data_IF_185985993722
#
_entry.id   IF_185985993722
#
_cell.length_a   1.000
_cell.length_b   1.000
_cell.length_c   1.000
_cell.angle_alpha   90.00
_cell.angle_beta   90.00
_cell.angle_gamma   90.00
#
_symmetry.space_group_name_H-M   'P 1'
#
loop_
_entity.id
_entity.type
_entity.pdbx_description
1 polymer ?
#
# COMPACT_ATOMS: atom_id res chain seq x y z
N UNK A 1 3.66 -20.29 -6.98
CA UNK A 1 3.14 -18.29 -7.19
C UNK A 1 3.66 -18.12 -7.48
N UNK A 2 3.76 -17.30 -9.28
CA UNK A 2 4.75 -16.88 -9.60
C UNK A 2 4.14 -15.46 -10.26
N UNK A 3 2.85 -14.82 -9.98
CA UNK A 3 1.87 -13.77 -10.51
C UNK A 3 2.00 -12.58 -9.08
N UNK A 4 2.54 -13.03 -8.19
CA UNK A 4 1.66 -11.63 -7.12
C UNK A 4 3.49 -10.71 -7.57
N UNK A 5 3.38 -9.73 -8.13
CA UNK A 5 4.37 -8.63 -8.45
C UNK A 5 4.07 -7.58 -7.38
N UNK A 6 5.37 -7.04 -6.64
CA UNK A 6 5.60 -6.29 -5.40
C UNK A 6 5.36 -4.92 -5.57
N UNK A 7 4.83 -4.86 -7.22
CA UNK A 7 5.22 -3.28 -7.98
C UNK A 7 4.59 -3.45 -8.97
N UNK A 8 3.82 -2.69 -9.44
CA UNK A 8 3.52 -2.47 -11.14
C UNK A 8 2.33 -3.06 -11.00
N UNK A 9 1.25 -3.04 -9.92
CA UNK A 9 0.02 -3.79 -10.23
C UNK A 9 -0.77 -3.46 -10.89
N UNK A 10 -1.68 -4.06 -11.80
CA UNK A 10 -2.67 -3.07 -12.81
C UNK A 10 -3.19 -2.23 -12.05
N UNK A 11 -3.84 -2.14 -10.51
CA UNK A 11 -4.33 -0.83 -10.16
C UNK A 11 -3.32 0.07 -9.94
N UNK A 12 -2.06 0.10 -9.79
CA UNK A 12 -1.40 0.56 -9.64
C UNK A 12 -0.64 1.92 -11.23
N UNK A 13 -1.16 0.83 -12.05
CA UNK A 13 -0.55 1.55 -13.11
C UNK A 13 -1.83 2.32 -14.00
N UNK A 14 -2.89 1.83 -13.57
CA UNK A 14 -4.04 2.54 -13.74
C UNK A 14 -4.16 3.93 -13.31
N UNK A 15 -4.09 3.95 -12.03
CA UNK A 15 -4.02 5.25 -10.87
C UNK A 15 -2.99 6.32 -11.90
N UNK A 16 -2.01 5.82 -12.02
CA UNK A 16 -0.82 6.30 -11.72
C UNK A 16 -1.15 6.61 -13.72
N UNK A 17 -1.61 6.55 -14.37
CA UNK A 17 -2.31 6.55 -15.93
C UNK A 17 -3.28 7.37 -15.83
N UNK A 18 -4.12 8.01 -15.08
CA UNK A 18 -5.04 8.75 -14.58
C UNK A 18 -4.63 9.97 -13.78
N UNK A 19 -3.55 9.88 -13.17
CA UNK A 19 -3.25 10.95 -12.74
C UNK A 19 -2.11 11.97 -13.22
N UNK A 20 -1.26 10.95 -14.39
CA UNK A 20 -0.72 11.41 -15.54
C UNK A 20 -1.80 12.32 -16.61
N UNK A 21 -2.61 11.30 -17.10
CA UNK A 21 -3.86 11.97 -18.18
C UNK A 21 -4.00 13.60 -17.27
N UNK A 22 -4.23 13.64 -15.71
CA UNK A 22 -4.87 15.06 -15.81
C UNK A 22 -3.47 16.07 -15.11
N UNK A 23 -2.57 15.85 -15.68
CA UNK A 23 -1.36 16.37 -15.50
C UNK A 23 -0.47 17.13 -14.27
N UNK A 24 -0.81 15.75 -13.59
CA UNK A 24 -0.42 15.80 -12.28
C UNK A 24 1.20 14.93 -12.25
N UNK A 25 1.93 16.10 -11.71
CA UNK A 25 3.56 15.19 -11.58
C UNK A 25 3.38 14.97 -10.13
N UNK A 26 4.03 13.55 -10.31
CA UNK A 26 4.60 12.34 -8.42
C UNK A 26 5.59 11.90 -9.12
N UNK A 27 5.80 11.80 -7.59
CA UNK A 27 7.18 10.28 -7.45
C UNK A 27 5.96 9.40 -7.08
N UNK A 28 6.92 7.74 -8.30
CA UNK A 28 6.37 6.78 -7.99
C UNK A 28 7.52 5.50 -7.06
N UNK A 29 7.11 5.15 -6.57
CA UNK A 29 7.86 3.77 -5.60
C UNK A 29 8.83 4.63 -4.51
N UNK A 30 8.29 5.75 -3.96
CA UNK A 30 9.07 6.51 -3.38
C UNK A 30 8.95 5.80 -1.23
N UNK A 31 10.61 5.66 -1.37
CA UNK A 31 10.91 5.00 0.11
C UNK A 31 10.84 5.99 0.68
N UNK A 32 10.18 5.96 2.05
CA UNK A 32 10.48 6.55 3.58
C UNK A 32 10.89 5.83 4.30
N UNK A 33 11.22 6.80 5.58
CA UNK A 33 11.62 6.34 6.47
C UNK A 33 10.65 7.48 7.50
N UNK A 34 9.46 6.32 8.28
CA UNK A 34 8.87 7.07 8.70
C UNK A 34 7.41 6.47 10.25
N UNK A 35 7.91 7.44 10.83
CA UNK A 35 7.23 6.45 12.35
C UNK A 35 8.06 5.35 13.03
N UNK A 36 9.44 5.22 12.75
CA UNK A 36 10.47 3.95 12.77
C UNK A 36 10.19 3.03 12.19
N UNK A 37 9.59 3.22 10.93
CA UNK A 37 9.52 2.04 9.74
C UNK A 37 9.99 2.29 8.27
N UNK A 38 10.14 1.38 7.78
CA UNK A 38 10.81 1.82 6.19
C UNK A 38 8.88 1.43 5.38
N UNK A 39 8.55 2.44 4.53
CA UNK A 39 7.31 2.84 3.99
C UNK A 39 7.48 2.96 2.19
N UNK A 40 7.17 2.66 1.65
CA UNK A 40 7.24 2.49 0.21
C UNK A 40 5.75 3.74 -0.24
N UNK A 41 5.73 4.63 -0.66
CA UNK A 41 4.62 5.09 -1.06
C UNK A 41 4.65 4.81 -2.73
N UNK A 42 3.35 4.03 -3.21
CA UNK A 42 2.91 4.16 -4.37
C UNK A 42 3.52 5.62 -5.30
N UNK A 43 1.96 6.54 -5.24
CA UNK A 43 2.13 7.78 -5.57
C UNK A 43 2.54 8.52 -4.10
N UNK A 44 3.84 9.60 -4.83
CA UNK A 44 3.78 10.91 -3.73
C UNK A 44 4.11 12.18 -4.28
N UNK A 45 3.52 13.10 -3.52
CA UNK A 45 3.37 14.21 -4.17
C UNK A 45 4.24 15.21 -3.09
N UNK A 46 5.66 15.13 -3.05
CA UNK A 46 6.53 15.94 -2.16
C UNK A 46 6.28 17.11 -1.96
N UNK A 47 5.66 18.06 -3.07
CA UNK A 47 5.35 19.44 -3.23
C UNK A 47 3.89 19.76 -1.94
N UNK A 48 2.38 19.04 -2.37
CA UNK A 48 1.89 19.17 -1.80
C UNK A 48 1.45 17.95 -0.22
N UNK A 49 2.37 17.28 0.12
CA UNK A 49 3.19 16.45 1.54
C UNK A 49 1.75 15.31 1.16
N UNK A 50 1.56 15.26 0.14
CA UNK A 50 0.71 14.01 0.21
C UNK A 50 0.93 12.47 -0.64
N UNK A 51 1.06 11.59 0.51
CA UNK A 51 1.31 10.26 -0.33
C UNK A 51 -0.11 10.10 -0.37
N UNK A 52 -0.24 8.89 -1.22
CA UNK A 52 -1.39 7.97 -1.69
C UNK A 52 -0.46 5.79 -1.97
N UNK A 53 -1.49 5.51 -1.18
CA UNK A 53 -1.03 4.44 -1.28
C UNK A 53 -2.49 3.31 -1.76
N UNK A 54 -1.87 2.82 -2.66
CA UNK A 54 -2.60 1.65 -3.79
C UNK A 54 -2.49 0.75 -3.46
N UNK A 55 -2.96 -0.10 -2.32
CA UNK A 55 -3.36 -1.08 -1.54
C UNK A 55 -4.41 -2.25 -1.44
N UNK A 56 -4.36 -3.30 -2.10
CA UNK A 56 -4.88 -4.44 -2.42
C UNK A 56 -5.96 -4.80 -1.38
N UNK A 57 -7.02 -4.92 -1.44
CA UNK A 57 -7.69 -5.17 -0.31
C UNK A 57 -7.55 -6.87 0.55
N UNK A 58 -6.98 -7.89 -0.35
CA UNK A 58 -6.52 -9.08 0.20
C UNK A 58 -5.36 -8.34 1.33
N UNK A 59 -4.34 -7.78 1.34
CA UNK A 59 -3.35 -8.14 1.94
C UNK A 59 -3.10 -7.01 2.85
N UNK A 60 -4.44 -6.64 3.48
CA UNK A 60 -5.03 -5.79 4.51
C UNK A 60 -5.98 -5.83 5.01
N UNK A 61 -6.33 -6.94 4.77
CA UNK A 61 -7.81 -7.49 5.20
C UNK A 61 -8.85 -6.50 5.21
N UNK A 62 -8.77 -6.09 4.60
CA UNK A 62 -9.83 -4.87 4.34
C UNK A 62 -11.55 -5.79 4.97
N UNK A 63 -11.93 -4.93 6.00
CA UNK A 63 -13.41 -5.59 6.61
C UNK A 63 -14.38 -5.92 5.84
N UNK A 64 -14.46 -5.61 4.61
CA UNK A 64 -15.43 -5.64 3.39
C UNK A 64 -15.13 -6.94 2.29
N UNK A 65 -14.01 -7.07 2.12
CA UNK A 65 -13.77 -7.95 1.03
C UNK A 65 -12.10 -8.88 1.68
N UNK A 66 -11.54 -8.70 2.83
CA UNK A 66 -10.79 -9.95 3.57
C UNK A 66 -11.15 -11.07 3.77
N UNK A 67 -10.38 -11.55 3.12
CA UNK A 67 -11.26 -13.23 2.89
C UNK A 67 -9.22 -14.40 3.42
N UNK A 68 -9.54 -14.83 4.58
CA UNK A 68 -7.85 -15.51 4.61
C UNK A 68 -7.91 -17.15 3.41
N UNK A 69 -7.17 -17.47 2.55
CA UNK A 69 -7.32 -18.68 2.20
C UNK A 69 -7.46 -19.66 3.22
N UNK A 70 -8.67 -20.53 2.50
CA UNK A 70 -8.76 -21.69 3.15
C UNK A 70 -7.46 -22.96 3.10
N UNK A 71 -6.28 -22.53 2.54
CA UNK A 71 -5.20 -23.11 2.10
C UNK A 71 -3.93 -22.22 2.78
N UNK A 72 -2.91 -23.47 3.90
CA UNK A 72 -1.90 -22.63 4.29
C UNK A 72 -2.56 -21.41 5.39
N UNK A 73 -3.47 -21.82 6.30
CA UNK A 73 -4.08 -20.45 6.50
C UNK A 73 -2.94 -19.85 8.18
N UNK A 74 -2.56 -20.69 8.67
CA UNK A 74 -1.24 -20.07 9.46
C UNK A 74 -0.48 -19.19 8.83
N UNK A 75 0.53 -19.88 8.18
CA UNK A 75 1.05 -18.64 7.15
C UNK A 75 0.71 -17.55 6.42
N UNK A 76 -0.73 -17.67 5.75
CA UNK A 76 -1.93 -16.41 5.38
C UNK A 76 -2.09 -15.35 6.98
N UNK A 77 -2.41 -16.06 7.55
CA UNK A 77 -2.70 -15.23 9.11
C UNK A 77 -1.62 -14.79 9.66
N UNK A 78 -0.46 -15.31 9.72
CA UNK A 78 0.53 -14.87 10.44
C UNK A 78 1.21 -13.36 9.37
N UNK A 79 1.05 -13.46 8.01
CA UNK A 79 1.61 -12.93 6.96
C UNK A 79 0.48 -11.33 6.98
N UNK A 80 -0.70 -11.69 7.26
CA UNK A 80 -1.76 -10.46 6.69
C UNK A 80 -1.76 -10.18 8.40
N UNK A 81 -1.62 -10.93 9.76
CA UNK A 81 -1.29 -9.79 10.81
C UNK A 81 -0.19 -8.76 10.56
N UNK A 82 0.54 -9.52 10.37
CA UNK A 82 1.99 -8.46 9.83
C UNK A 82 1.92 -7.00 9.22
N UNK A 83 1.05 -7.51 8.49
CA UNK A 83 0.70 -6.29 7.14
C UNK A 83 0.25 -5.00 8.12
N UNK A 84 -1.32 -5.73 8.95
CA UNK A 84 -1.98 -4.80 9.24
C UNK A 84 -1.51 -4.09 10.44
N UNK A 85 -0.34 -4.68 11.13
CA UNK A 85 0.49 -4.09 12.13
C UNK A 85 1.10 -2.66 11.50
N UNK A 86 2.04 -3.54 10.49
CA UNK A 86 3.00 -2.28 9.66
C UNK A 86 1.83 -1.19 9.51
N UNK A 87 0.91 -1.05 8.90
CA UNK A 87 -0.28 -0.28 8.53
C UNK A 87 -0.28 0.58 9.60
N UNK A 88 -0.81 0.19 10.31
CA UNK A 88 -1.41 0.39 11.84
C UNK A 88 0.11 1.52 12.26
N UNK A 89 1.17 1.23 12.25
CA UNK A 89 2.11 2.13 12.28
C UNK A 89 2.39 3.25 11.41
N UNK A 90 1.76 3.21 10.13
CA UNK A 90 2.33 4.42 9.85
C UNK A 90 1.28 5.18 9.32
N UNK A 91 -0.46 4.52 9.72
CA UNK A 91 -1.45 5.25 9.97
C UNK A 91 -1.70 6.27 11.07
N UNK A 92 -0.93 5.74 12.02
CA UNK A 92 -0.93 6.61 13.58
C UNK A 92 0.29 7.80 13.11
N UNK A 93 1.16 7.81 12.43
CA UNK A 93 2.18 8.74 12.06
C UNK A 93 1.33 9.58 11.29
N UNK A 94 0.21 9.02 10.45
CA UNK A 94 -0.15 10.53 9.18
C UNK A 94 -0.77 10.85 10.04
N UNK A 95 -2.00 10.47 10.74
CA UNK A 95 -2.95 10.63 11.50
C UNK A 95 -3.18 11.99 12.81
N UNK A 96 -1.21 12.30 12.92
CA UNK A 96 -1.53 13.64 13.68
C UNK A 96 -1.18 14.60 12.90
N UNK A 97 -2.17 15.30 12.32
CA UNK A 97 -2.56 16.60 11.94
C UNK A 97 -3.48 17.40 12.33
#
# INVERSE_FOLDING_TARGET
MRSNKSRDTKPEVEARRLLHRRGLRFRKSFAIEFAGARSTIDVAFPRLRLAVFIDGCFWHSCPEHGHIPRSNVAYWSSKLTGNVERDRKVDNGFGRM
#
